data_IF_041917438706
#
_entry.id   IF_041917438706
#
_cell.length_a   1.000
_cell.length_b   1.000
_cell.length_c   1.000
_cell.angle_alpha   90.00
_cell.angle_beta   90.00
_cell.angle_gamma   90.00
#
_symmetry.space_group_name_H-M   'P 1'
#
loop_
_entity.id
_entity.type
_entity.pdbx_description
1 polymer ?
#
# COMPACT_ATOMS: atom_id res chain seq x y z
N UNK A 1 44.55 -8.91 -62.08
CA UNK A 1 45.10 -9.49 -60.78
C UNK A 1 44.80 -8.64 -59.38
N UNK A 2 44.25 -7.01 -59.96
CA UNK A 2 44.33 -6.36 -58.84
C UNK A 2 42.62 -6.15 -58.52
N UNK A 3 41.78 -6.57 -58.98
CA UNK A 3 40.10 -6.49 -58.65
C UNK A 3 40.24 -7.49 -57.73
N UNK A 4 40.72 -9.08 -57.64
CA UNK A 4 40.87 -10.22 -56.87
C UNK A 4 41.32 -9.68 -55.86
N UNK A 5 42.69 -9.22 -55.38
CA UNK A 5 43.42 -8.57 -54.06
C UNK A 5 42.65 -7.40 -53.52
N UNK A 6 42.11 -6.37 -54.23
CA UNK A 6 40.71 -5.16 -53.88
C UNK A 6 39.52 -6.10 -53.52
N UNK A 7 38.75 -6.95 -53.84
CA UNK A 7 37.72 -7.78 -53.24
C UNK A 7 38.62 -8.42 -52.18
N UNK A 8 39.19 -9.07 -51.90
CA UNK A 8 40.08 -9.80 -51.27
C UNK A 8 40.30 -9.29 -50.05
N UNK A 9 40.80 -7.98 -49.92
CA UNK A 9 41.13 -6.99 -48.54
C UNK A 9 39.56 -5.99 -48.25
N UNK A 10 38.60 -5.62 -49.37
CA UNK A 10 37.10 -5.60 -49.01
C UNK A 10 36.56 -6.17 -47.72
N UNK A 11 36.64 -8.01 -48.54
CA UNK A 11 36.49 -9.10 -47.09
C UNK A 11 36.76 -9.07 -46.37
N UNK A 12 38.28 -8.71 -45.77
CA UNK A 12 38.97 -8.59 -44.96
C UNK A 12 38.39 -7.43 -44.18
N UNK A 13 38.57 -6.58 -44.42
CA UNK A 13 37.66 -5.34 -43.47
C UNK A 13 36.16 -5.57 -42.92
N UNK A 14 35.45 -6.51 -44.07
CA UNK A 14 34.26 -6.94 -43.65
C UNK A 14 34.23 -7.51 -42.40
N UNK A 15 34.59 -8.80 -42.80
CA UNK A 15 34.87 -10.20 -41.70
C UNK A 15 35.89 -9.08 -40.36
N UNK A 16 36.23 -8.52 -40.27
CA UNK A 16 37.24 -7.50 -38.93
C UNK A 16 36.03 -6.61 -38.49
N UNK A 17 34.65 -5.88 -39.00
CA UNK A 17 34.02 -5.56 -39.13
C UNK A 17 32.66 -6.47 -38.40
N UNK A 18 32.22 -7.19 -38.72
CA UNK A 18 31.48 -7.70 -38.12
C UNK A 18 31.92 -8.85 -36.63
N UNK A 19 33.23 -9.13 -36.77
CA UNK A 19 33.20 -9.63 -35.40
C UNK A 19 33.33 -8.56 -34.52
N UNK A 20 33.96 -7.04 -34.64
CA UNK A 20 33.76 -6.21 -33.55
C UNK A 20 31.93 -5.93 -33.08
N UNK A 21 30.96 -5.81 -34.41
CA UNK A 21 29.67 -5.81 -34.18
C UNK A 21 29.10 -6.56 -33.07
N UNK A 22 29.53 -7.85 -33.45
CA UNK A 22 29.25 -9.12 -32.78
C UNK A 22 29.55 -9.22 -31.59
N UNK A 23 31.07 -8.59 -30.77
CA UNK A 23 31.43 -8.33 -29.70
C UNK A 23 30.50 -7.72 -29.02
N UNK A 24 30.23 -6.28 -29.62
CA UNK A 24 29.59 -5.19 -28.99
C UNK A 24 28.41 -5.64 -28.92
N UNK A 25 27.56 -6.72 -29.85
CA UNK A 25 26.04 -6.87 -29.35
C UNK A 25 26.48 -7.88 -28.63
N UNK A 26 27.28 -9.14 -28.01
CA UNK A 26 27.43 -9.97 -27.02
C UNK A 26 27.89 -9.16 -25.82
N UNK A 27 28.55 -8.51 -25.86
CA UNK A 27 28.94 -7.37 -24.77
C UNK A 27 27.40 -6.70 -23.72
N UNK A 28 26.53 -5.83 -24.99
CA UNK A 28 25.09 -5.27 -24.62
C UNK A 28 24.61 -6.70 -23.75
N UNK A 29 23.90 -7.61 -24.04
CA UNK A 29 23.76 -8.78 -23.93
C UNK A 29 24.07 -9.13 -22.72
N UNK A 30 25.39 -9.24 -22.46
CA UNK A 30 26.17 -10.06 -21.23
C UNK A 30 25.64 -8.26 -19.90
N UNK A 31 25.81 -7.37 -20.40
CA UNK A 31 25.71 -6.33 -19.66
C UNK A 31 24.17 -6.13 -19.31
N UNK A 32 23.57 -6.46 -20.16
CA UNK A 32 21.79 -6.71 -19.87
C UNK A 32 21.10 -7.70 -18.83
N UNK A 33 22.10 -8.51 -19.06
CA UNK A 33 21.99 -9.88 -18.51
C UNK A 33 22.38 -10.13 -17.02
N UNK A 34 22.96 -9.07 -16.78
CA UNK A 34 23.61 -8.47 -15.73
C UNK A 34 23.39 -8.13 -14.82
N UNK A 35 22.80 -6.80 -15.24
CA UNK A 35 21.69 -5.72 -14.97
C UNK A 35 20.27 -6.55 -14.41
N UNK A 36 19.84 -7.63 -15.08
CA UNK A 36 18.54 -8.30 -14.97
C UNK A 36 18.76 -9.36 -13.92
N UNK A 37 20.14 -9.75 -13.26
CA UNK A 37 20.22 -10.75 -12.80
C UNK A 37 20.57 -10.15 -11.65
N UNK A 38 21.17 -8.89 -11.76
CA UNK A 38 21.18 -8.05 -10.07
C UNK A 38 20.28 -7.32 -9.34
N UNK A 39 19.15 -6.83 -10.27
CA UNK A 39 17.67 -6.30 -10.55
C UNK A 39 16.77 -7.41 -9.92
N UNK A 40 17.07 -9.15 -10.12
CA UNK A 40 16.62 -10.04 -9.84
C UNK A 40 17.11 -10.67 -8.56
N UNK A 41 18.05 -10.68 -8.08
CA UNK A 41 18.24 -10.71 -6.79
C UNK A 41 17.88 -9.75 -5.97
N UNK A 42 18.05 -8.51 -6.22
CA UNK A 42 17.44 -7.35 -5.15
C UNK A 42 15.92 -7.31 -4.96
N UNK A 43 15.39 -7.98 -6.26
CA UNK A 43 14.13 -8.08 -5.77
C UNK A 43 13.40 -9.21 -4.82
N UNK A 44 14.37 -10.07 -5.13
CA UNK A 44 14.34 -11.77 -4.02
C UNK A 44 14.66 -11.24 -2.72
N UNK A 45 15.71 -10.66 -2.55
CA UNK A 45 15.93 -10.17 -1.02
C UNK A 45 14.85 -9.34 -0.54
N UNK A 46 14.86 -8.20 -1.13
CA UNK A 46 13.14 -6.98 -0.74
C UNK A 46 12.41 -8.10 -0.36
N UNK A 47 11.80 -8.59 -1.32
CA UNK A 47 10.55 -9.54 -0.98
C UNK A 47 10.72 -10.79 0.08
N UNK A 48 12.22 -11.08 0.36
CA UNK A 48 12.32 -12.35 1.53
C UNK A 48 12.06 -10.87 2.85
N UNK A 49 12.48 -10.15 2.77
CA UNK A 49 12.81 -9.05 3.78
C UNK A 49 10.69 -8.16 4.29
N UNK A 50 10.46 -7.84 3.21
CA UNK A 50 9.16 -7.78 3.76
C UNK A 50 8.17 -8.80 3.71
N UNK A 51 8.27 -9.76 3.04
CA UNK A 51 7.37 -11.13 3.07
C UNK A 51 7.10 -11.83 3.87
N UNK A 52 5.92 -11.79 5.02
CA UNK A 52 4.95 -12.37 6.18
C UNK A 52 4.20 -12.85 5.39
N UNK A 53 4.16 -14.40 5.85
CA UNK A 53 3.29 -15.23 5.37
C UNK A 53 1.88 -15.47 6.76
N UNK A 54 0.56 -14.76 6.44
CA UNK A 54 -0.45 -15.12 7.41
C UNK A 54 -0.24 -16.76 7.88
N UNK A 55 -0.81 -16.53 9.10
CA UNK A 55 -1.14 -17.99 9.81
C UNK A 55 -2.39 -18.73 9.39
N UNK A 56 -3.11 -18.22 8.69
CA UNK A 56 -4.13 -18.72 7.61
C UNK A 56 -4.13 -19.58 6.28
N UNK A 57 -2.49 -19.68 6.09
CA UNK A 57 -2.28 -20.04 4.74
C UNK A 57 -2.34 -20.05 3.31
N UNK A 58 -2.32 -20.27 2.25
CA UNK A 58 -1.94 -19.84 1.37
C UNK A 58 -3.53 -18.92 0.65
N UNK A 59 -4.72 -18.89 1.05
CA UNK A 59 -5.68 -18.11 0.74
C UNK A 59 -6.99 -17.69 2.01
N UNK A 60 -7.88 -16.86 1.94
CA UNK A 60 -8.97 -16.18 2.77
C UNK A 60 -9.29 -17.72 3.05
N UNK A 61 -9.93 -17.92 4.47
CA UNK A 61 -10.91 -18.95 4.84
C UNK A 61 -12.13 -18.53 4.41
N UNK A 62 -12.89 -17.27 3.92
CA UNK A 62 -13.56 -16.55 3.32
C UNK A 62 -13.99 -16.79 2.27
N UNK A 63 -12.97 -17.27 1.42
CA UNK A 63 -13.48 -17.63 -0.46
C UNK A 63 -13.64 -19.54 -0.20
N UNK A 64 -14.62 -19.33 -0.68
CA UNK A 64 -15.42 -20.86 -0.90
C UNK A 64 -14.30 -21.38 -2.55
N UNK A 65 -14.04 -20.60 -3.01
CA UNK A 65 -13.42 -21.29 -4.48
C UNK A 65 -12.15 -20.65 -4.27
N UNK A 66 -11.55 -21.50 -4.94
CA UNK A 66 -9.64 -21.22 -5.32
C UNK A 66 -9.60 -20.17 -6.06
N UNK A 67 -8.52 -18.67 -5.63
CA UNK A 67 -8.39 -17.68 -5.64
C UNK A 67 -7.64 -17.39 -6.79
N UNK A 68 -7.85 -17.29 -7.94
CA UNK A 68 -6.52 -16.53 -9.31
C UNK A 68 -6.57 -15.34 -8.91
N UNK A 69 -5.01 -14.97 -8.04
CA UNK A 69 -4.84 -13.49 -8.24
C UNK A 69 -4.99 -12.65 -9.76
N UNK A 70 -5.00 -13.20 -10.46
CA UNK A 70 -4.25 -12.74 -12.26
C UNK A 70 -5.99 -12.33 -12.65
N UNK A 71 -7.15 -13.14 -11.61
CA UNK A 71 -8.36 -12.69 -12.65
C UNK A 71 -9.43 -12.47 -11.92
N UNK A 72 -9.14 -12.99 -10.31
CA UNK A 72 -10.28 -12.73 -9.34
C UNK A 72 -10.40 -11.14 -9.49
N UNK A 73 -11.28 -10.76 -8.07
CA UNK A 73 -11.72 -9.45 -7.81
C UNK A 73 -11.01 -9.58 -6.03
N UNK A 74 -9.98 -8.56 -5.61
CA UNK A 74 -9.22 -9.35 -4.79
C UNK A 74 -8.79 -7.59 -3.38
N UNK A 75 -9.02 -8.01 -2.22
CA UNK A 75 -9.11 -7.17 -1.53
C UNK A 75 -7.29 -7.15 -0.61
N UNK A 76 -7.27 -6.01 -0.50
CA UNK A 76 -6.21 -5.47 0.60
C UNK A 76 -6.32 -4.72 1.97
N UNK A 77 -5.68 -5.04 3.01
CA UNK A 77 -5.93 -4.56 4.09
C UNK A 77 -4.36 -3.63 4.23
N UNK A 78 -5.05 -2.12 4.35
CA UNK A 78 -3.43 -1.47 4.40
C UNK A 78 -3.45 -0.84 6.23
N UNK A 79 -2.22 -1.09 6.84
CA UNK A 79 -1.98 -1.01 8.44
C UNK A 79 -1.12 0.21 8.41
N UNK A 80 -1.26 0.91 8.98
CA UNK A 80 0.00 2.02 9.92
C UNK A 80 -0.03 1.66 11.04
N UNK A 81 1.49 1.33 11.40
CA UNK A 81 1.90 1.37 12.98
C UNK A 81 2.32 2.13 13.53
N UNK A 82 1.72 3.01 14.85
CA UNK A 82 2.69 4.14 15.19
C UNK A 82 3.92 3.43 16.17
N UNK A 83 4.81 2.23 15.13
CA UNK A 83 5.87 1.45 15.81
C UNK A 83 6.68 2.86 16.78
N UNK A 84 6.86 2.85 18.10
CA UNK A 84 7.46 3.41 18.93
C UNK A 84 9.03 2.93 19.19
N UNK A 85 10.04 2.49 18.33
CA UNK A 85 11.23 1.74 19.01
C UNK A 85 11.43 2.51 20.19
N UNK A 86 11.68 3.52 20.19
CA UNK A 86 11.88 4.03 21.65
C UNK A 86 11.52 3.32 23.03
N UNK A 87 10.22 2.64 22.77
CA UNK A 87 9.47 2.64 24.15
C UNK A 87 9.14 0.64 24.34
N UNK A 88 10.27 0.05 23.51
CA UNK A 88 10.66 -1.27 23.35
C UNK A 88 9.50 -2.23 22.55
N UNK A 89 8.66 -1.42 22.08
CA UNK A 89 7.27 -1.65 21.14
C UNK A 89 7.69 -2.56 19.89
N UNK A 90 7.60 -3.97 19.74
CA UNK A 90 7.77 -4.83 18.46
C UNK A 90 6.34 -4.26 17.61
N UNK A 91 6.95 -4.09 15.99
CA UNK A 91 5.70 -3.76 15.28
C UNK A 91 4.79 -4.48 15.57
N UNK A 92 5.00 -5.73 15.84
CA UNK A 92 3.79 -6.76 15.96
C UNK A 92 2.86 -6.77 17.32
N UNK A 93 3.30 -5.86 18.22
CA UNK A 93 2.54 -5.45 19.47
C UNK A 93 2.09 -4.09 19.82
N UNK A 94 2.46 -3.19 18.56
CA UNK A 94 1.79 -1.93 18.33
C UNK A 94 0.43 -2.17 17.75
N UNK A 95 -0.31 -0.68 18.42
CA UNK A 95 -1.91 -0.02 17.72
C UNK A 95 -1.58 0.18 16.64
N UNK A 96 -2.59 -0.04 15.16
CA UNK A 96 -2.91 -0.02 14.12
C UNK A 96 -3.54 1.31 14.25
N UNK A 97 -3.10 2.45 14.08
CA UNK A 97 -3.41 3.44 13.92
C UNK A 97 -3.90 4.19 12.68
N UNK A 98 -3.72 3.64 11.37
CA UNK A 98 -4.44 3.33 10.14
C UNK A 98 -5.01 2.52 9.54
N UNK A 99 -5.92 1.76 9.24
CA UNK A 99 -6.64 0.91 8.56
C UNK A 99 -7.67 1.16 8.23
N UNK A 100 -7.50 0.98 6.91
CA UNK A 100 -8.00 0.87 5.41
C UNK A 100 -8.23 -0.08 4.97
N UNK A 101 -9.52 -0.95 4.52
CA UNK A 101 -9.21 -1.86 3.89
C UNK A 101 -9.81 -1.26 1.89
N UNK A 102 -9.10 -1.74 1.13
CA UNK A 102 -9.39 -1.37 -0.32
C UNK A 102 -9.84 -2.87 -0.95
N UNK A 103 -10.97 -2.62 -1.41
CA UNK A 103 -11.87 -3.62 -2.74
C UNK A 103 -11.22 -3.64 -4.16
N UNK A 104 -10.82 -4.65 -4.88
CA UNK A 104 -10.58 -4.12 -6.55
C UNK A 104 -11.54 -4.91 -7.18
N UNK A 105 -12.33 -3.99 -8.28
CA UNK A 105 -13.53 -4.71 -8.62
C UNK A 105 -12.75 -5.09 -10.44
N UNK A 106 -12.06 -5.66 -10.31
CA UNK A 106 -11.42 -6.61 -11.57
C UNK A 106 -12.35 -6.57 -13.03
N UNK A 107 -13.45 -6.96 -12.89
CA UNK A 107 -14.28 -6.46 -14.19
C UNK A 107 -14.71 -5.42 -14.26
N UNK A 108 -15.16 -4.01 -13.40
CA UNK A 108 -15.14 -3.17 -13.41
C UNK A 108 -14.14 -2.09 -13.51
N UNK A 109 -12.88 -2.23 -13.10
CA UNK A 109 -11.78 -1.63 -12.48
C UNK A 109 -12.53 -0.51 -11.84
N UNK A 110 -12.80 -1.16 -10.95
CA UNK A 110 -13.08 -0.16 -9.57
C UNK A 110 -12.30 0.05 -8.28
N UNK A 111 -12.28 0.64 -7.60
CA UNK A 111 -11.82 0.48 -6.09
C UNK A 111 -12.97 1.06 -5.27
N UNK A 112 -12.73 0.29 -4.34
CA UNK A 112 -13.67 0.90 -3.00
C UNK A 112 -12.46 1.04 -1.57
N UNK A 113 -12.48 1.91 -0.94
CA UNK A 113 -11.66 2.10 0.26
C UNK A 113 -12.35 2.26 1.43
N UNK A 114 -12.64 1.76 2.40
CA UNK A 114 -13.04 1.59 3.39
C UNK A 114 -12.22 1.81 4.53
N UNK A 115 -12.17 3.27 5.51
CA UNK A 115 -11.46 3.75 6.84
C UNK A 115 -12.27 2.62 7.28
N UNK A 116 -11.36 1.91 8.36
CA UNK A 116 -12.47 1.11 9.99
C UNK A 116 -12.11 2.02 11.06
N UNK A 117 -12.80 2.83 11.90
CA UNK A 117 -12.45 3.00 13.10
C UNK A 117 -11.38 2.93 13.85
N UNK A 118 -10.63 3.25 14.27
CA UNK A 118 -9.28 2.20 15.18
C UNK A 118 -10.37 2.18 16.76
N UNK A 119 -11.58 2.92 17.26
CA UNK A 119 -12.12 2.85 18.43
C UNK A 119 -13.34 1.91 18.08
N UNK A 120 -13.55 1.11 16.79
CA UNK A 120 -14.70 0.75 16.23
C UNK A 120 -15.04 -0.53 17.73
N UNK A 121 -16.04 -0.65 17.79
CA UNK A 121 -16.63 -1.41 18.98
C UNK A 121 -17.03 -2.73 17.94
N UNK A 122 -15.85 -3.54 18.14
CA UNK A 122 -15.98 -5.01 17.72
C UNK A 122 -15.78 -6.13 18.48
N UNK A 123 -15.97 -7.15 17.64
CA UNK A 123 -15.43 -8.83 18.34
C UNK A 123 -14.24 -9.06 17.82
N UNK A 124 -13.58 -9.15 18.67
CA UNK A 124 -12.22 -9.33 18.52
C UNK A 124 -11.89 -11.25 18.82
N UNK A 125 -11.61 -11.77 17.95
CA UNK A 125 -11.66 -13.38 18.33
C UNK A 125 -10.90 -13.79 19.55
N UNK A 126 -11.04 -14.50 20.42
CA UNK A 126 -10.58 -14.95 21.57
C UNK A 126 -10.50 -13.79 22.59
N UNK A 127 -10.99 -12.95 22.18
CA UNK A 127 -10.90 -11.89 23.30
C UNK A 127 -12.39 -10.95 23.34
N UNK A 128 -13.15 -11.25 22.76
CA UNK A 128 -14.56 -10.76 23.10
C UNK A 128 -14.79 -9.08 22.67
N UNK A 129 -15.59 -8.31 22.74
CA UNK A 129 -15.91 -6.91 22.26
C UNK A 129 -15.12 -5.74 23.11
N UNK A 130 -13.93 -5.19 21.90
CA UNK A 130 -13.42 -4.41 21.89
C UNK A 130 -13.07 -3.06 21.24
N UNK A 131 -11.98 -2.43 21.19
CA UNK A 131 -11.81 -1.39 20.04
C UNK A 131 -11.06 -2.32 19.15
N UNK A 132 -11.16 -1.91 17.68
CA UNK A 132 -10.86 -2.88 16.57
C UNK A 132 -9.20 -3.05 16.81
N UNK A 133 -8.19 -1.67 17.39
CA UNK A 133 -6.91 -1.21 17.06
C UNK A 133 -6.50 -2.07 18.02
N UNK A 134 -6.91 -2.56 19.33
CA UNK A 134 -6.72 -4.15 19.93
C UNK A 134 -6.69 -5.31 19.15
N UNK A 135 -7.15 -5.57 18.42
CA UNK A 135 -6.72 -7.18 17.59
C UNK A 135 -5.06 -6.75 17.29
N UNK A 136 -4.35 -5.93 16.76
CA UNK A 136 -3.05 -5.70 16.49
C UNK A 136 -2.24 -6.23 17.58
N UNK A 137 -2.15 -5.37 18.59
CA UNK A 137 -2.39 -5.54 19.56
C UNK A 137 -1.65 -6.61 20.57
N UNK A 138 -3.35 -7.28 20.21
CA UNK A 138 -3.19 -9.10 21.33
C UNK A 138 -2.62 -9.69 19.89
N UNK A 139 -3.12 -9.85 18.87
CA UNK A 139 -2.49 -10.91 17.92
C UNK A 139 -1.55 -10.10 16.58
N UNK A 140 -1.28 -9.19 16.59
CA UNK A 140 -0.43 -8.55 15.15
C UNK A 140 -1.45 -8.63 14.31
N UNK A 141 -0.96 -8.51 12.81
CA UNK A 141 -1.20 -8.18 11.85
C UNK A 141 -2.50 -10.20 11.53
N UNK A 142 -1.88 -10.96 12.05
CA UNK A 142 -3.00 -12.11 12.08
C UNK A 142 -4.21 -12.20 12.90
N UNK A 143 -4.23 -11.32 13.40
CA UNK A 143 -5.48 -11.28 14.80
C UNK A 143 -6.47 -9.86 13.97
N UNK A 144 -6.00 -8.58 13.13
CA UNK A 144 -6.67 -7.91 13.03
C UNK A 144 -7.30 -8.43 11.67
N UNK A 145 -6.61 -9.29 11.04
CA UNK A 145 -7.26 -10.11 9.71
C UNK A 145 -8.27 -10.59 9.50
N UNK A 146 -8.57 -11.78 11.06
CA UNK A 146 -9.10 -12.29 11.10
C UNK A 146 -10.49 -11.45 11.64
N UNK A 147 -10.02 -10.25 12.47
CA UNK A 147 -11.29 -9.02 12.95
C UNK A 147 -12.04 -9.06 12.02
N UNK A 148 -11.15 -8.41 10.94
CA UNK A 148 -11.58 -7.67 9.62
C UNK A 148 -12.80 -8.85 8.91
N UNK A 149 -12.16 -10.06 8.56
CA UNK A 149 -13.08 -11.24 8.14
C UNK A 149 -14.27 -11.47 8.74
N UNK A 150 -14.15 -11.23 10.33
CA UNK A 150 -15.46 -11.73 10.53
C UNK A 150 -16.60 -10.23 10.92
N UNK A 151 -15.99 -8.82 11.26
CA UNK A 151 -16.49 -7.63 11.26
C UNK A 151 -17.49 -7.52 10.12
N UNK A 152 -16.77 -7.97 8.65
CA UNK A 152 -17.32 -7.54 7.10
C UNK A 152 -17.51 -8.69 6.47
N UNK A 153 -17.46 -10.29 7.14
CA UNK A 153 -17.81 -11.20 6.54
C UNK A 153 -17.22 -11.14 5.09
N UNK A 154 -16.12 -10.95 4.74
CA UNK A 154 -15.61 -11.06 3.16
C UNK A 154 -14.17 -11.77 3.60
N UNK A 155 -13.61 -11.97 2.39
CA UNK A 155 -11.88 -12.34 2.60
C UNK A 155 -11.38 -10.62 2.65
N UNK A 156 -10.30 -11.06 3.18
CA UNK A 156 -9.04 -9.91 3.14
C UNK A 156 -7.92 -10.95 2.38
N UNK A 157 -7.66 -10.67 1.06
CA UNK A 157 -6.67 -10.85 0.31
C UNK A 157 -5.22 -11.31 1.19
N UNK A 158 -4.82 -9.90 0.76
CA UNK A 158 -3.66 -9.34 1.09
C UNK A 158 -3.55 -8.50 1.75
N UNK A 159 -2.72 -7.81 2.66
CA UNK A 159 -2.50 -7.00 3.83
C UNK A 159 -0.93 -6.48 3.94
N UNK A 160 -1.18 -5.47 4.13
CA UNK A 160 0.07 -5.09 4.08
C UNK A 160 0.59 -3.50 5.43
N UNK A 161 1.47 -3.52 6.08
CA UNK A 161 1.58 -3.30 7.17
C UNK A 161 2.90 -2.12 6.78
N UNK A 162 3.05 -0.99 7.18
CA UNK A 162 3.72 0.46 7.39
C UNK A 162 3.89 1.02 8.65
N UNK A 163 5.35 1.22 8.79
CA UNK A 163 5.16 2.07 10.08
C UNK A 163 5.57 3.71 9.41
N UNK A 164 5.68 4.90 10.26
CA UNK A 164 5.43 6.00 9.54
C UNK A 164 6.79 6.45 8.71
N UNK A 165 7.91 5.58 8.76
CA UNK A 165 9.11 5.20 7.88
C UNK A 165 8.84 5.38 6.67
N UNK A 166 8.29 4.55 6.42
CA UNK A 166 8.12 3.78 5.37
C UNK A 166 6.99 4.58 4.67
N UNK A 167 5.84 5.10 4.89
CA UNK A 167 5.38 6.16 4.74
C UNK A 167 5.97 7.02 4.55
N UNK A 168 6.45 7.94 5.16
CA UNK A 168 7.34 9.24 4.70
C UNK A 168 8.14 8.87 3.22
N UNK A 169 8.86 7.94 3.46
CA UNK A 169 10.03 7.22 2.26
C UNK A 169 8.97 7.16 1.23
N UNK A 170 7.92 6.42 0.96
CA UNK A 170 7.44 6.56 0.08
C UNK A 170 6.57 7.57 -0.62
N UNK A 171 6.16 8.48 0.10
CA UNK A 171 5.76 9.69 -0.23
C UNK A 171 6.90 10.75 -0.99
N UNK A 172 8.33 10.41 -0.37
CA UNK A 172 8.78 11.54 -0.78
C UNK A 172 9.58 10.72 -2.01
N UNK A 173 9.51 9.26 -2.24
CA UNK A 173 10.66 8.83 -3.78
C UNK A 173 9.31 9.11 -5.09
N UNK A 174 7.79 9.42 -4.65
CA UNK A 174 6.92 9.84 -5.32
C UNK A 174 7.52 11.53 -5.51
N UNK A 175 8.41 12.36 -5.29
CA UNK A 175 8.63 13.41 -4.88
C UNK A 175 7.06 14.26 -4.67
N UNK A 176 6.70 13.45 -3.31
CA UNK A 176 5.41 14.56 -2.72
C UNK A 176 3.89 13.98 -3.97
N UNK A 177 3.59 14.11 -2.90
CA UNK A 177 1.38 13.96 -3.00
C UNK A 177 0.69 14.81 -2.76
N UNK A 178 -0.36 15.61 -4.02
CA UNK A 178 -0.91 16.39 -4.12
C UNK A 178 -2.65 16.08 -3.40
N UNK A 179 -2.29 16.97 -2.47
CA UNK A 179 -3.61 17.68 -1.90
C UNK A 179 -4.39 18.65 -1.64
N UNK A 180 -5.60 18.82 -1.49
CA UNK A 180 -6.34 19.65 -1.07
C UNK A 180 -6.37 20.35 0.27
N UNK A 181 -6.01 20.96 1.04
CA UNK A 181 -6.13 21.63 2.39
C UNK A 181 -6.77 22.80 2.26
N UNK A 182 -8.43 22.86 3.05
CA UNK A 182 -9.60 23.12 3.02
C UNK A 182 -9.69 23.90 4.67
N UNK A 183 -8.55 22.98 5.35
CA UNK A 183 -9.43 23.72 7.12
C UNK A 183 -8.14 24.51 7.64
N UNK A 184 -8.65 25.59 8.07
CA UNK A 184 -7.50 26.37 9.03
C UNK A 184 -7.59 25.48 10.48
N UNK A 185 -8.53 25.02 10.96
CA UNK A 185 -8.29 24.51 11.91
C UNK A 185 -7.35 23.25 12.20
N UNK A 186 -7.59 22.61 10.45
CA UNK A 186 -6.56 21.32 10.41
C UNK A 186 -5.10 22.06 10.34
N UNK A 187 -5.06 23.24 9.42
CA UNK A 187 -3.43 23.59 9.45
C UNK A 187 -2.95 23.75 10.95
N UNK A 188 -3.97 25.10 11.69
CA UNK A 188 -3.40 25.14 13.58
C UNK A 188 -3.46 23.91 14.04
N UNK A 189 -3.78 22.77 13.83
CA UNK A 189 -3.73 21.84 15.08
C UNK A 189 -2.64 20.64 14.06
N UNK A 190 -2.70 20.64 12.82
CA UNK A 190 -0.90 20.55 12.82
C UNK A 190 0.21 20.95 13.01
N UNK A 191 0.20 22.30 12.96
CA UNK A 191 0.83 23.27 13.39
C UNK A 191 1.33 22.69 14.96
N UNK A 192 0.31 22.26 15.67
CA UNK A 192 0.51 22.10 17.24
C UNK A 192 0.78 20.81 17.41
N UNK A 193 0.48 19.74 16.59
CA UNK A 193 0.93 18.54 16.97
C UNK A 193 2.45 18.41 16.87
N UNK A 194 2.65 19.11 15.10
CA UNK A 194 4.23 18.58 15.08
C UNK A 194 5.42 19.84 16.03
N UNK A 195 5.05 20.76 16.61
CA UNK A 195 5.26 21.91 17.87
C UNK A 195 5.92 22.99 16.41
N UNK A 196 5.31 22.99 15.59
CA UNK A 196 5.44 24.14 14.48
C UNK A 196 6.34 23.92 13.24
N UNK A 197 7.11 22.71 13.30
CA UNK A 197 7.51 22.38 12.09
C UNK A 197 7.06 22.32 10.61
N UNK A 198 5.55 21.64 10.73
CA UNK A 198 5.19 21.04 9.28
C UNK A 198 3.69 22.44 9.72
N UNK A 199 3.94 23.81 8.71
CA UNK A 199 2.87 24.45 8.55
C UNK A 199 2.30 24.44 7.24
N UNK A 200 1.02 23.54 7.04
CA UNK A 200 0.61 23.65 5.74
C UNK A 200 -0.49 24.63 5.22
N UNK A 201 -0.49 25.43 3.83
CA UNK A 201 -0.94 26.31 3.68
C UNK A 201 -2.46 25.91 2.97
N UNK A 202 -3.55 26.65 2.99
CA UNK A 202 -4.66 26.58 1.87
C UNK A 202 -4.65 26.64 0.46
N UNK A 203 -5.31 25.66 0.10
CA UNK A 203 -5.32 25.47 -1.25
C UNK A 203 -4.65 24.21 -1.94
N UNK A 204 -4.35 23.78 -3.02
CA UNK A 204 -3.57 22.26 -3.64
C UNK A 204 -2.35 22.83 -3.78
N UNK A 205 -1.04 21.63 -2.68
CA UNK A 205 0.11 21.72 -2.98
C UNK A 205 0.02 20.17 -3.08
N UNK A 206 1.87 19.55 -3.10
CA UNK A 206 2.53 18.84 -2.87
C UNK A 206 2.97 19.11 -1.80
N UNK A 207 2.47 17.75 -1.14
CA UNK A 207 3.12 17.39 0.32
C UNK A 207 4.30 16.86 0.47
N UNK A 208 5.24 16.97 1.22
CA UNK A 208 6.60 15.57 1.22
C UNK A 208 5.85 14.69 1.83
N UNK A 209 6.90 13.92 2.83
CA UNK A 209 6.70 12.86 3.46
C UNK A 209 6.05 13.44 4.62
N UNK A 210 6.52 14.58 5.10
CA UNK A 210 6.74 14.91 6.99
C UNK A 210 5.20 15.51 6.75
N UNK A 211 4.89 16.04 5.99
CA UNK A 211 4.09 16.99 5.74
C UNK A 211 2.42 16.03 5.81
N UNK A 212 2.48 15.31 4.49
CA UNK A 212 1.58 14.03 4.18
C UNK A 212 1.54 13.16 5.77
N UNK A 213 2.94 12.74 6.28
CA UNK A 213 2.19 11.96 7.40
C UNK A 213 1.36 12.70 8.90
N UNK A 214 1.86 14.35 9.02
CA UNK A 214 1.24 15.24 9.95
C UNK A 214 -0.26 15.03 9.19
N UNK A 215 -0.41 15.60 8.21
CA UNK A 215 -1.75 15.34 7.60
C UNK A 215 -3.06 14.67 7.98
N UNK A 216 -1.90 13.20 7.78
CA UNK A 216 -3.04 11.63 7.87
C UNK A 216 -2.80 11.63 9.23
N UNK A 217 -2.68 11.73 10.16
CA UNK A 217 -2.11 11.87 11.96
C UNK A 217 -3.30 12.88 12.71
N UNK A 218 -2.98 13.89 12.11
CA UNK A 218 -4.10 15.16 13.03
C UNK A 218 -5.12 14.45 13.48
N UNK A 219 -5.74 15.13 14.65
CA UNK A 219 -7.20 14.09 14.98
C UNK A 219 -7.97 15.29 15.88
N UNK A 220 -7.39 16.32 16.79
CA UNK A 220 -7.75 16.75 17.88
C UNK A 220 -8.33 18.09 16.73
N UNK A 221 -8.21 18.09 15.93
CA UNK A 221 -9.10 19.44 15.29
C UNK A 221 -10.96 18.82 14.69
N UNK A 222 -10.94 17.50 14.93
CA UNK A 222 -12.04 16.78 14.28
C UNK A 222 -12.30 15.01 14.76
N UNK A 223 -13.23 15.15 14.29
CA UNK A 223 -13.23 13.44 14.36
C UNK A 223 -12.49 12.30 14.02
N UNK A 224 -12.51 10.86 14.55
CA UNK A 224 -11.41 9.80 13.92
C UNK A 224 -12.07 9.47 12.55
N UNK A 225 -13.50 9.87 12.12
CA UNK A 225 -14.12 9.34 10.40
C UNK A 225 -13.44 10.77 9.79
N UNK A 226 -12.70 12.02 10.51
CA UNK A 226 -12.41 12.76 9.11
C UNK A 226 -10.80 12.27 9.07
N UNK A 227 -10.56 11.91 10.29
CA UNK A 227 -8.96 11.47 10.13
C UNK A 227 -8.70 10.31 8.97
N UNK A 228 -9.85 9.50 8.83
CA UNK A 228 -10.13 8.11 7.45
C UNK A 228 -10.20 8.73 6.70
N UNK A 229 -10.95 9.60 6.42
CA UNK A 229 -11.00 10.51 4.89
C UNK A 229 -9.81 10.79 4.69
N UNK A 230 -8.99 11.24 5.46
CA UNK A 230 -7.81 12.23 4.90
C UNK A 230 -6.71 10.97 4.66
N UNK A 231 -6.62 10.23 5.35
CA UNK A 231 -5.93 8.38 4.89
C UNK A 231 -6.55 8.27 3.74
N UNK A 232 -7.38 8.41 3.16
CA UNK A 232 -8.15 7.60 1.94
C UNK A 232 -7.78 9.01 0.83
N UNK A 233 -7.74 9.99 1.25
CA UNK A 233 -7.25 11.21 -0.05
C UNK A 233 -6.14 11.14 -0.10
N UNK A 234 -5.13 11.14 0.63
CA UNK A 234 -3.49 10.49 0.81
C UNK A 234 -3.51 9.41 -0.32
N UNK A 235 -3.80 8.40 0.35
CA UNK A 235 -3.99 6.89 -0.64
C UNK A 235 -4.23 6.82 -1.89
N UNK A 236 -4.88 8.01 -2.56
CA UNK A 236 -5.70 8.01 -3.72
C UNK A 236 -4.90 9.02 -4.51
N UNK A 237 -4.29 9.88 -3.59
CA UNK A 237 -3.16 10.89 -4.10
C UNK A 237 -1.59 10.25 -4.32
N UNK A 238 -1.48 9.14 -3.97
CA UNK A 238 -0.31 8.61 -4.15
C UNK A 238 -0.46 7.58 -5.23
N UNK A 239 -1.62 6.89 -4.95
CA UNK A 239 -2.22 6.20 -6.43
C UNK A 239 -2.09 6.45 -7.70
N UNK A 240 -2.64 8.08 -7.65
CA UNK A 240 -2.56 9.23 -8.46
C UNK A 240 -0.98 9.87 -9.34
N UNK A 241 -0.03 9.88 -8.36
CA UNK A 241 0.77 10.07 -8.50
C UNK A 241 1.57 8.35 -9.34
N UNK A 242 1.62 7.49 -8.79
CA UNK A 242 2.36 6.96 -9.01
C UNK A 242 1.96 5.74 -10.42
N UNK A 243 0.73 6.60 -11.27
CA UNK A 243 0.36 6.61 -12.97
C UNK A 243 1.42 7.53 -13.21
N UNK A 244 2.22 8.41 -13.24
CA UNK A 244 3.14 9.45 -13.32
C UNK A 244 4.47 8.18 -14.02
N UNK A 245 4.44 7.42 -12.54
CA UNK A 245 5.82 6.93 -13.20
C UNK A 245 5.96 5.52 -13.61
N UNK A 246 4.78 4.91 -14.62
CA UNK A 246 5.04 4.50 -15.72
C UNK A 246 5.55 4.67 -16.73
N UNK A 247 6.58 6.12 -16.54
CA UNK A 247 7.47 6.27 -17.78
C UNK A 247 8.87 6.26 -17.19
N UNK A 248 8.77 5.76 -16.29
CA UNK A 248 10.55 5.89 -15.55
C UNK A 248 11.07 4.17 -15.24
N UNK A 249 12.06 3.88 -15.75
CA UNK A 249 12.91 2.57 -15.35
C UNK A 249 13.31 2.66 -13.83
N UNK A 250 12.86 3.51 -12.70
CA UNK A 250 13.29 3.73 -11.30
C UNK A 250 12.49 2.91 -10.58
N UNK A 251 12.25 1.39 -10.48
CA UNK A 251 11.75 0.49 -9.77
C UNK A 251 12.14 0.36 -8.81
N UNK A 252 13.57 0.14 -8.97
CA UNK A 252 14.91 -0.35 -7.83
C UNK A 252 15.14 0.17 -6.99
N UNK A 253 14.57 1.68 -6.47
CA UNK A 253 15.21 2.22 -5.68
C UNK A 253 13.97 2.86 -4.31
N UNK A 254 12.48 2.54 -5.02
CA UNK A 254 11.61 2.47 -4.65
C UNK A 254 11.15 0.88 -3.52
N UNK A 255 11.59 -0.39 -4.90
CA UNK A 255 11.63 -1.80 -4.16
C UNK A 255 12.58 -1.33 -3.17
N UNK A 256 13.72 -0.70 -2.83
CA UNK A 256 14.70 -1.41 -1.65
C UNK A 256 14.30 -0.14 -0.25
N UNK A 257 14.17 1.23 -0.74
CA UNK A 257 12.53 1.73 0.44
C UNK A 257 11.90 0.85 1.25
N UNK A 258 11.28 -0.11 0.25
CA UNK A 258 9.89 -0.90 1.07
C UNK A 258 10.47 -2.02 1.97
N UNK A 259 11.86 -2.43 1.57
CA UNK A 259 11.50 -3.81 2.36
C UNK A 259 12.30 -3.84 3.53
N UNK A 260 12.32 -2.65 4.26
CA UNK A 260 12.69 -2.67 5.99
C UNK A 260 11.82 -2.08 6.47
N UNK A 261 10.45 -1.60 5.99
CA UNK A 261 9.59 -0.92 6.37
C UNK A 261 8.47 -1.15 6.24
N UNK A 262 8.32 -2.04 5.49
CA UNK A 262 6.75 -2.49 4.82
C UNK A 262 6.75 -3.89 4.95
N UNK A 263 5.96 -4.22 5.83
CA UNK A 263 5.74 -6.06 5.40
C UNK A 263 4.53 -6.39 4.86
N UNK A 264 4.11 -7.18 4.02
CA UNK A 264 3.33 -7.55 3.06
C UNK A 264 3.02 -9.06 2.95
N UNK A 265 1.50 -9.95 2.79
CA UNK A 265 1.77 -10.79 2.81
C UNK A 265 1.58 -11.20 1.11
N UNK A 266 1.90 -10.85 -0.34
CA UNK A 266 2.68 -11.50 -1.25
C UNK A 266 3.78 -10.90 -1.55
N UNK A 267 4.70 -11.37 -2.50
CA UNK A 267 5.83 -11.33 -3.20
C UNK A 267 5.73 -9.47 -3.76
N UNK A 268 7.16 -9.50 -3.81
CA UNK A 268 7.24 -7.83 -4.31
C UNK A 268 7.38 -7.98 -5.88
N UNK A 269 7.37 -9.06 -6.76
CA UNK A 269 6.98 -9.48 -7.78
C UNK A 269 5.73 -9.19 -8.27
N UNK A 270 4.64 -10.27 -7.27
CA UNK A 270 3.29 -10.13 -7.59
C UNK A 270 2.48 -8.61 -6.64
N UNK A 271 3.37 -8.06 -6.30
CA UNK A 271 2.93 -6.70 -5.91
C UNK A 271 2.97 -5.69 -7.08
N UNK A 272 4.22 -6.01 -7.99
CA UNK A 272 4.26 -4.98 -9.59
C UNK A 272 3.27 -5.70 -10.44
N UNK A 273 3.02 -6.77 -10.64
CA UNK A 273 2.32 -7.50 -11.15
C UNK A 273 0.61 -7.03 -10.78
N UNK A 274 0.39 -6.71 -9.77
CA UNK A 274 -0.81 -5.50 -9.64
C UNK A 274 -0.74 -4.34 -9.85
N UNK A 275 0.25 -3.94 -10.34
CA UNK A 275 0.68 -2.24 -10.19
C UNK A 275 -0.23 -1.59 -11.60
N UNK A 276 -0.02 -2.32 -12.60
CA UNK A 276 -0.79 -2.15 -14.09
C UNK A 276 -2.27 -1.56 -13.86
N UNK A 277 -2.85 -2.84 -13.28
CA UNK A 277 -4.31 -2.75 -12.80
C UNK A 277 -4.60 -1.66 -11.85
N UNK A 278 -4.07 -1.82 -10.70
CA UNK A 278 -4.58 -0.35 -9.92
C UNK A 278 -4.61 1.12 -10.33
N UNK A 279 -2.95 1.21 -11.14
CA UNK A 279 -2.91 2.16 -12.07
C UNK A 279 -4.05 2.87 -13.03
N UNK A 280 -4.53 1.49 -13.37
CA UNK A 280 -5.27 1.79 -15.04
C UNK A 280 -7.08 1.78 -14.33
N UNK A 281 -7.20 1.86 -12.80
CA UNK A 281 -8.38 2.10 -12.66
C UNK A 281 -9.40 3.13 -13.09
N UNK A 282 -10.52 3.15 -13.34
CA UNK A 282 -11.67 4.01 -13.99
C UNK A 282 -12.46 4.82 -12.96
N UNK A 283 -12.65 4.22 -11.68
CA UNK A 283 -12.86 5.06 -10.41
C UNK A 283 -12.48 4.37 -8.96
N UNK A 284 -11.75 5.70 -7.86
CA UNK A 284 -12.00 4.91 -7.10
C UNK A 284 -12.67 5.51 -5.76
N UNK A 285 -13.70 5.38 -4.86
CA UNK A 285 -14.79 5.52 -4.09
C UNK A 285 -13.89 5.50 -2.77
N UNK A 286 -14.85 6.07 -1.91
CA UNK A 286 -14.83 6.25 -0.45
C UNK A 286 -16.14 5.56 0.29
N UNK A 287 -16.11 5.02 0.79
CA UNK A 287 -17.15 4.16 2.02
C UNK A 287 -16.98 4.57 3.36
N UNK A 288 -18.35 5.05 4.16
CA UNK A 288 -17.90 4.83 5.45
C UNK A 288 -18.78 4.60 6.03
N UNK A 289 -18.17 3.66 6.93
CA UNK A 289 -18.78 2.95 7.69
C UNK A 289 -19.05 4.07 9.67
N UNK A 290 -20.68 4.62 9.75
CA UNK A 290 -21.21 5.17 10.29
C UNK A 290 -21.49 4.79 11.76
N UNK A 291 -21.71 5.17 12.47
CA UNK A 291 -22.11 5.10 14.24
C UNK A 291 -21.89 5.95 15.21
N UNK A 292 -22.26 5.86 16.03
CA UNK A 292 -22.19 7.16 17.28
C UNK A 292 -21.13 6.87 18.64
N UNK A 293 -20.74 7.57 19.00
CA UNK A 293 -20.15 7.33 20.41
C UNK A 293 -20.72 6.45 21.48
N UNK A 294 -20.01 5.74 22.41
CA UNK A 294 -20.10 4.65 22.99
C UNK A 294 -19.18 4.43 23.97
N UNK A 295 -19.55 5.25 25.54
CA UNK A 295 -18.79 5.58 26.83
C UNK A 295 -19.04 4.75 27.72
N UNK A 296 -19.31 3.33 27.74
CA UNK A 296 -19.35 2.85 29.09
C UNK A 296 -18.36 2.93 30.29
N UNK A 297 -19.14 2.91 31.11
CA UNK A 297 -17.34 3.73 32.29
C UNK A 297 -16.61 4.62 31.96
N UNK A 298 -16.30 4.94 31.24
CA UNK A 298 -15.14 6.39 30.85
C UNK A 298 -14.62 5.71 29.66
N UNK A 299 -14.55 4.46 29.45
CA UNK A 299 -13.63 4.30 28.37
C UNK A 299 -14.81 4.19 26.77
N UNK A 300 -14.47 5.06 26.27
CA UNK A 300 -14.97 5.30 24.76
C UNK A 300 -14.55 4.10 23.46
N UNK A 301 -15.58 4.47 23.14
CA UNK A 301 -15.97 3.40 21.33
C UNK A 301 -16.66 4.11 20.77
N UNK A 302 -16.45 3.40 19.16
CA UNK A 302 -17.49 3.70 18.40
C UNK A 302 -18.48 2.60 18.22
N UNK A 303 -19.32 3.05 18.20
CA UNK A 303 -20.48 1.83 18.02
C UNK A 303 -20.94 1.87 16.47
N UNK A 304 -20.76 0.87 16.02
CA UNK A 304 -21.02 0.75 14.36
C UNK A 304 -22.72 0.56 14.00
N UNK A 305 -23.25 1.62 13.41
CA UNK A 305 -24.60 1.79 12.59
C UNK A 305 -24.81 0.50 12.18
N UNK A 306 -25.55 -0.86 12.71
CA UNK A 306 -25.88 -2.11 11.76
C UNK A 306 -26.34 -1.65 10.31
N UNK A 307 -27.54 -1.25 10.20
CA UNK A 307 -27.83 -0.79 8.99
C UNK A 307 -26.99 -0.78 7.88
N UNK A 308 -26.09 0.29 8.20
CA UNK A 308 -24.58 0.74 7.49
C UNK A 308 -23.87 -0.43 7.09
N UNK A 309 -23.24 -0.72 8.55
CA UNK A 309 -22.45 -2.13 8.17
C UNK A 309 -22.90 -3.06 7.06
N UNK A 310 -24.43 -3.73 7.48
CA UNK A 310 -24.49 -4.46 6.23
C UNK A 310 -24.62 -4.04 4.79
N UNK A 311 -25.04 -2.92 4.52
CA UNK A 311 -25.01 -2.22 3.32
C UNK A 311 -23.81 -2.71 2.67
N UNK A 312 -22.27 -2.11 3.68
CA UNK A 312 -21.50 -1.90 3.25
C UNK A 312 -21.19 -3.59 2.85
N UNK A 313 -20.98 -4.18 3.92
CA UNK A 313 -20.94 -5.62 3.61
C UNK A 313 -21.37 -6.80 2.40
N UNK A 314 -22.59 -6.31 2.14
CA UNK A 314 -23.42 -6.32 0.73
C UNK A 314 -22.42 -6.10 -0.43
N UNK A 315 -22.39 -4.31 -0.44
CA UNK A 315 -21.22 -3.66 -1.21
C UNK A 315 -20.02 -4.77 -1.58
N UNK A 316 -19.14 -4.75 -0.65
CA UNK A 316 -17.93 -5.31 -0.82
C UNK A 316 -17.71 -6.67 -0.99
N UNK A 317 -18.72 -7.44 -0.62
CA UNK A 317 -19.27 -8.82 -1.05
C UNK A 317 -19.79 -8.53 -2.88
N UNK A 318 -20.66 -8.42 -3.19
CA UNK A 318 -20.62 -7.93 -4.57
C UNK A 318 -19.79 -7.82 -5.07
N UNK A 319 -18.44 -6.79 -4.77
CA UNK A 319 -17.76 -6.07 -5.52
C UNK A 319 -16.17 -7.66 -5.78
N UNK A 320 -16.40 -8.71 -4.51
CA UNK A 320 -14.86 -9.09 -4.47
C UNK A 320 -15.96 -10.44 -5.15
N UNK A 321 -16.73 -10.69 -5.33
CA UNK A 321 -17.68 -11.74 -5.83
C UNK A 321 -18.28 -13.14 -5.02
N UNK A 322 -18.23 -12.67 -3.74
CA UNK A 322 -18.53 -13.39 -2.87
C UNK A 322 -19.77 -13.60 -2.43
#
# INVERSE_FOLDING_TARGET
MEERSQRRKKKRKLKKWVKVVAGLMAFLVIAAGSVGAYAFVKLNNASKEAHVSLARGEQSVKRIKEFDPGKDSFSVLLLGIDAREKNGETVDQARSDANVLVTFNRKEKTAKMLSIPRDAYVNIPGHGYDKFTHAHAYGGVDLTVKTVEEMLDIPVDYVVESNFTAFEDVVNELNGVKVTVKSDKVIQQIKKDTKGKVVLQKGTHTLDGEEALAYVRTRKADSDLLRGQRQMEVLSAIIDKSKSLSSIPAYDDIVDTMGQNLKMNLSLKDAIGLFPFITSLKSVESIQLTGYDYEPAGVYYFKLNQQKLQEVKKELQNDLGV
#
